data_IF_924450005450
#
_entry.id   IF_924450005450
#
_cell.length_a   1.000
_cell.length_b   1.000
_cell.length_c   1.000
_cell.angle_alpha   90.00
_cell.angle_beta   90.00
_cell.angle_gamma   90.00
#
_symmetry.space_group_name_H-M   'P 1'
#
loop_
_entity.id
_entity.type
_entity.pdbx_description
1 polymer ?
#
# COMPACT_ATOMS: atom_id res chain seq x y z
N UNK A 1 -21.32 30.11 -36.74
CA UNK A 1 -20.47 29.67 -35.47
C UNK A 1 -20.72 29.20 -34.18
N UNK A 2 -21.20 28.67 -33.31
CA UNK A 2 -21.17 28.34 -31.72
C UNK A 2 -21.05 26.95 -31.36
N UNK A 3 -19.78 26.49 -31.66
CA UNK A 3 -19.66 25.08 -31.01
C UNK A 3 -19.58 25.70 -29.57
N UNK A 4 -20.81 24.98 -28.82
CA UNK A 4 -20.51 24.60 -27.09
C UNK A 4 -20.19 23.92 -26.98
N UNK A 5 -19.06 23.41 -26.64
CA UNK A 5 -18.65 22.00 -25.84
C UNK A 5 -18.98 21.65 -24.83
N UNK A 6 -19.41 20.76 -24.55
CA UNK A 6 -20.24 20.35 -22.92
C UNK A 6 -19.07 19.94 -22.29
N UNK A 7 -19.00 20.21 -20.83
CA UNK A 7 -18.16 20.02 -19.71
C UNK A 7 -17.98 18.64 -19.77
N UNK A 8 -16.74 18.36 -19.98
CA UNK A 8 -15.71 17.26 -19.92
C UNK A 8 -15.80 17.00 -18.33
N UNK A 9 -16.54 16.39 -17.74
CA UNK A 9 -16.17 16.19 -16.08
C UNK A 9 -15.50 14.71 -16.50
N UNK A 10 -14.03 15.02 -16.01
CA UNK A 10 -12.96 13.46 -15.61
C UNK A 10 -13.77 13.24 -14.24
N UNK A 11 -14.32 12.29 -13.92
CA UNK A 11 -14.44 11.40 -12.51
C UNK A 11 -13.07 11.90 -11.66
N UNK A 12 -12.33 12.55 -11.15
CA UNK A 12 -11.64 12.53 -10.28
C UNK A 12 -11.52 11.27 -9.29
N UNK A 13 -10.52 10.34 -9.30
CA UNK A 13 -10.37 9.10 -8.28
C UNK A 13 -11.38 9.68 -6.90
N UNK A 14 -12.09 9.29 -6.40
CA UNK A 14 -13.09 8.89 -5.16
C UNK A 14 -11.69 9.08 -3.99
N UNK A 15 -11.36 10.00 -3.27
CA UNK A 15 -10.48 9.76 -2.06
C UNK A 15 -10.71 8.60 -1.27
N UNK A 16 -10.38 7.54 -0.65
CA UNK A 16 -10.79 6.79 0.46
C UNK A 16 -11.75 7.73 1.47
N UNK A 17 -12.95 7.74 1.81
CA UNK A 17 -13.84 8.35 2.44
C UNK A 17 -14.22 7.23 3.59
N UNK A 18 -13.80 7.13 5.16
CA UNK A 18 -14.46 6.43 5.37
C UNK A 18 -15.80 7.06 6.48
N UNK A 19 -16.97 6.27 6.18
CA UNK A 19 -18.06 6.94 6.58
C UNK A 19 -18.29 6.43 7.71
N UNK A 20 -18.67 6.46 9.11
CA UNK A 20 -19.13 5.68 10.20
C UNK A 20 -20.71 6.25 10.51
N UNK A 21 -21.31 5.31 10.39
CA UNK A 21 -22.76 5.75 10.73
C UNK A 21 -22.73 4.68 12.25
N UNK A 22 -23.11 5.52 13.38
CA UNK A 22 -23.15 4.45 15.07
C UNK A 22 -24.91 4.85 15.43
N UNK A 23 -25.22 3.91 16.11
CA UNK A 23 -26.58 4.24 16.76
C UNK A 23 -25.99 2.66 18.30
N UNK A 24 -26.14 3.21 19.49
CA UNK A 24 -26.48 2.43 20.16
C UNK A 24 -24.94 1.59 20.37
N UNK A 25 -24.22 2.02 20.78
CA UNK A 25 -22.53 0.97 20.68
C UNK A 25 -22.70 -0.26 19.84
N UNK A 26 -23.17 -0.06 18.65
CA UNK A 26 -22.73 -1.41 18.02
C UNK A 26 -22.69 -1.17 16.30
N UNK A 27 -21.56 -1.48 15.53
CA UNK A 27 -21.40 -1.43 14.15
C UNK A 27 -22.24 -2.00 13.64
N UNK A 28 -23.19 -2.18 12.79
CA UNK A 28 -24.45 -2.66 12.07
C UNK A 28 -23.84 -2.52 10.43
N UNK A 29 -23.06 -1.96 9.98
CA UNK A 29 -22.59 -2.11 8.25
C UNK A 29 -21.49 -1.20 8.12
N UNK A 30 -20.38 -1.70 7.14
CA UNK A 30 -19.57 -1.49 6.63
C UNK A 30 -19.78 -1.03 5.09
N UNK A 31 -19.82 -0.24 4.75
CA UNK A 31 -19.89 0.02 3.47
C UNK A 31 -18.78 0.83 3.05
N UNK A 32 -17.51 -0.06 2.38
CA UNK A 32 -16.80 0.58 1.45
C UNK A 32 -16.27 0.61 0.07
N UNK A 33 -17.03 1.80 -0.23
CA UNK A 33 -17.00 1.38 -1.73
C UNK A 33 -15.89 2.01 -2.66
N UNK A 34 -14.93 1.27 -3.39
CA UNK A 34 -13.72 1.38 -3.59
C UNK A 34 -13.28 1.38 -4.90
N UNK A 35 -11.96 1.89 -5.75
CA UNK A 35 -12.09 0.97 -6.51
C UNK A 35 -10.05 0.74 -7.15
N UNK A 36 -10.08 -0.33 -7.39
CA UNK A 36 -8.77 -1.07 -6.70
C UNK A 36 -7.99 -0.66 -8.41
N UNK A 37 -7.47 0.69 -8.65
CA UNK A 37 -6.84 0.93 -9.74
C UNK A 37 -5.83 0.51 -9.95
N UNK A 38 -4.31 0.75 -10.81
CA UNK A 38 -3.11 1.00 -10.54
C UNK A 38 -3.04 2.44 -11.35
N UNK A 39 -1.83 2.94 -10.38
CA UNK A 39 -1.23 4.19 -10.71
C UNK A 39 -0.87 4.24 -12.20
N UNK A 40 -2.01 5.26 -12.89
CA UNK A 40 -1.46 5.99 -14.66
C UNK A 40 0.11 6.79 -14.30
N UNK A 41 0.80 6.20 -15.64
CA UNK A 41 1.94 6.60 -15.98
C UNK A 41 2.41 8.30 -15.03
N UNK A 42 1.21 9.28 -15.68
CA UNK A 42 1.61 10.74 -14.89
C UNK A 42 1.85 10.66 -13.16
N UNK A 43 0.83 9.86 -13.29
CA UNK A 43 0.58 9.98 -11.62
C UNK A 43 1.65 9.37 -10.70
N UNK A 44 2.44 7.98 -11.29
CA UNK A 44 3.37 7.38 -10.86
C UNK A 44 4.61 8.34 -10.69
N UNK A 45 4.45 9.25 -11.72
CA UNK A 45 5.41 9.82 -12.08
C UNK A 45 6.01 11.28 -11.25
N UNK A 46 4.51 12.02 -10.82
CA UNK A 46 4.17 12.58 -9.83
C UNK A 46 4.43 12.04 -8.40
N UNK A 47 4.11 11.23 -8.15
CA UNK A 47 4.52 10.02 -6.94
C UNK A 47 6.37 10.23 -6.40
N UNK A 48 6.77 9.52 -7.46
CA UNK A 48 8.13 9.37 -7.01
C UNK A 48 8.60 10.85 -7.04
N UNK A 49 8.15 11.71 -7.77
CA UNK A 49 8.59 12.94 -7.64
C UNK A 49 8.80 13.85 -5.91
N UNK A 50 7.43 13.61 -5.57
CA UNK A 50 6.75 14.15 -4.46
C UNK A 50 7.57 13.35 -3.31
N UNK A 51 7.66 11.79 -3.74
CA UNK A 51 8.36 11.10 -2.88
C UNK A 51 9.94 11.03 -2.35
N UNK A 52 10.80 11.34 -3.62
CA UNK A 52 12.06 11.92 -3.41
C UNK A 52 12.35 13.30 -2.56
N UNK A 53 11.31 14.33 -2.78
CA UNK A 53 11.58 15.55 -2.38
C UNK A 53 11.35 15.25 -0.68
N UNK A 54 10.67 14.40 -0.34
CA UNK A 54 10.23 14.38 1.19
C UNK A 54 11.37 13.22 1.51
N UNK A 55 11.95 12.30 1.42
CA UNK A 55 12.80 11.57 1.45
C UNK A 55 14.33 12.14 1.89
N UNK A 56 14.65 13.72 1.10
CA UNK A 56 15.45 14.26 1.50
C UNK A 56 15.37 14.96 2.63
N UNK A 57 14.25 14.84 3.34
CA UNK A 57 14.43 15.14 4.59
C UNK A 57 13.71 14.12 6.37
N UNK A 58 13.82 12.70 5.30
CA UNK A 58 12.79 11.57 6.22
C UNK A 58 14.28 10.86 6.83
N UNK A 59 13.97 10.40 7.65
CA UNK A 59 14.77 9.35 8.54
C UNK A 59 15.21 8.23 8.26
N UNK A 60 13.55 7.63 8.39
CA UNK A 60 12.88 6.73 7.83
C UNK A 60 11.95 6.66 7.29
N UNK A 61 11.51 5.81 6.29
CA UNK A 61 9.98 5.76 5.39
C UNK A 61 9.34 4.20 6.08
N UNK A 62 8.62 4.51 6.53
CA UNK A 62 6.74 3.26 6.34
C UNK A 62 6.08 3.74 5.36
N UNK A 63 5.71 2.42 4.68
CA UNK A 63 5.17 1.86 3.58
C UNK A 63 3.89 0.95 4.04
N UNK A 64 2.85 1.35 4.14
CA UNK A 64 1.69 0.86 4.45
C UNK A 64 0.70 0.32 3.20
N UNK A 65 0.79 -0.88 2.91
CA UNK A 65 0.07 -1.33 1.72
C UNK A 65 -1.30 -1.62 2.48
N UNK A 66 -2.60 -0.84 2.03
CA UNK A 66 -3.86 -0.85 2.31
C UNK A 66 -4.51 -1.76 1.18
N UNK A 67 -3.72 -2.37 0.63
CA UNK A 67 -4.13 -3.26 -0.75
C UNK A 67 -4.99 -2.62 -1.95
N UNK A 68 -4.72 -1.28 -1.90
CA UNK A 68 -5.66 -0.07 -2.98
C UNK A 68 -5.09 0.24 -4.44
N UNK A 69 -4.50 -0.54 -4.74
CA UNK A 69 -3.87 -0.17 -6.18
C UNK A 69 -2.42 0.88 -5.93
N UNK A 70 -2.20 1.45 -5.04
CA UNK A 70 -1.34 2.40 -4.90
C UNK A 70 0.45 1.92 -5.20
N UNK A 71 0.09 0.85 -4.54
CA UNK A 71 1.74 -0.02 -4.52
C UNK A 71 1.86 -0.88 -5.42
N UNK A 72 0.99 -0.88 -6.55
CA UNK A 72 0.63 -2.05 -7.54
C UNK A 72 1.89 -1.99 -8.75
N UNK A 73 2.05 -2.88 -9.39
CA UNK A 73 2.66 -2.62 -10.55
C UNK A 73 4.35 -1.89 -10.33
N UNK A 74 4.62 -2.97 -9.61
CA UNK A 74 6.29 -2.30 -9.26
C UNK A 74 6.41 -0.97 -8.34
N UNK A 75 5.46 -0.26 -7.99
CA UNK A 75 5.60 0.98 -6.90
C UNK A 75 6.28 0.33 -6.17
N UNK A 76 5.87 -0.32 -5.34
CA UNK A 76 6.69 -0.80 -3.89
C UNK A 76 7.55 -0.81 -4.25
N UNK A 77 8.58 -1.77 -5.24
CA UNK A 77 9.56 -1.92 -5.20
C UNK A 77 10.52 -0.62 -5.78
N UNK A 78 9.53 0.43 -6.38
CA UNK A 78 10.63 1.40 -6.47
C UNK A 78 10.49 2.18 -5.76
N UNK A 79 9.84 2.54 -4.89
CA UNK A 79 9.93 3.35 -3.39
C UNK A 79 11.07 2.65 -2.64
N UNK A 80 11.27 1.67 -2.42
CA UNK A 80 12.05 0.86 -1.48
C UNK A 80 13.52 0.83 -2.50
N UNK A 81 13.45 0.92 -3.29
CA UNK A 81 15.08 1.14 -4.58
C UNK A 81 15.46 2.05 -3.79
N UNK A 82 14.53 3.38 -4.15
CA UNK A 82 14.88 4.67 -3.30
C UNK A 82 15.49 5.17 -2.47
N UNK A 83 14.82 4.32 -1.62
CA UNK A 83 15.07 4.35 0.28
C UNK A 83 16.35 4.11 -0.05
N UNK A 84 16.50 2.67 -0.65
CA UNK A 84 17.76 1.84 -0.52
C UNK A 84 19.20 2.97 -0.75
N UNK A 85 18.67 3.35 -2.06
CA UNK A 85 19.90 3.81 -2.93
C UNK A 85 20.19 5.42 -1.77
N UNK A 86 18.76 6.28 -1.04
CA UNK A 86 19.69 6.92 -0.12
C UNK A 86 19.86 6.86 1.20
N UNK A 87 20.20 5.30 1.02
CA UNK A 87 21.18 4.85 2.76
C UNK A 87 19.54 5.16 3.97
N UNK A 88 18.09 5.34 3.19
CA UNK A 88 17.17 5.20 4.34
C UNK A 88 16.59 4.26 4.40
N UNK A 89 16.34 3.77 6.09
CA UNK A 89 15.79 2.76 6.49
C UNK A 89 14.03 2.44 6.27
N UNK A 90 14.22 1.09 5.47
CA UNK A 90 12.26 1.52 4.77
C UNK A 90 11.25 -0.06 5.46
N UNK A 91 10.47 0.77 6.14
CA UNK A 91 9.63 -0.45 7.29
C UNK A 91 8.49 -0.64 5.86
N UNK A 92 7.67 -1.56 5.89
CA UNK A 92 6.59 -2.37 5.44
C UNK A 92 5.69 -2.68 5.70
N UNK A 93 4.63 -2.51 5.93
CA UNK A 93 3.36 -2.87 6.88
C UNK A 93 2.55 -3.72 5.46
N UNK A 94 2.73 -4.97 5.09
CA UNK A 94 2.40 -5.98 3.81
C UNK A 94 0.79 -6.37 3.91
N UNK A 95 0.54 -6.23 2.21
CA UNK A 95 -0.29 -6.95 2.09
C UNK A 95 -0.72 -7.73 1.23
N UNK A 96 -1.75 -8.56 1.11
CA UNK A 96 -1.63 -9.86 0.43
C UNK A 96 -0.70 -10.95 0.87
N UNK A 97 -0.43 -11.59 -0.12
CA UNK A 97 0.30 -13.04 0.00
C UNK A 97 1.92 -12.68 -0.70
N UNK A 98 2.07 -12.08 -1.53
CA UNK A 98 2.86 -11.79 -2.94
C UNK A 98 3.76 -10.74 -1.83
N UNK A 99 5.01 -11.16 -0.93
CA UNK A 99 5.98 -10.37 -0.40
C UNK A 99 7.01 -10.27 -0.95
N UNK A 100 7.73 -10.81 -2.34
CA UNK A 100 8.57 -10.40 -3.33
C UNK A 100 8.79 -9.28 -3.94
N UNK A 101 7.36 -8.27 -3.83
CA UNK A 101 7.40 -6.63 -4.04
C UNK A 101 8.04 -5.88 -3.02
N UNK A 102 8.09 -6.38 -1.70
CA UNK A 102 8.72 -5.83 -0.68
C UNK A 102 10.67 -5.97 -0.34
N UNK A 103 10.67 -6.64 -1.55
CA UNK A 103 11.92 -7.37 -1.25
C UNK A 103 13.20 -5.71 -1.38
N UNK A 104 13.85 -5.92 -0.62
CA UNK A 104 14.85 -4.98 0.00
C UNK A 104 14.48 -3.78 1.12
N UNK A 105 12.85 -4.63 1.53
CA UNK A 105 12.94 -3.58 2.86
C UNK A 105 13.62 -4.10 3.87
N UNK A 106 13.47 -2.73 5.09
CA UNK A 106 14.52 -2.87 5.83
C UNK A 106 13.91 -3.87 7.07
N UNK A 107 12.25 -3.81 6.99
CA UNK A 107 11.61 -4.40 7.59
C UNK A 107 10.51 -4.80 7.45
N UNK A 108 9.55 -5.78 7.30
CA UNK A 108 8.25 -5.93 6.92
C UNK A 108 7.60 -6.62 8.79
N UNK A 109 6.64 -6.20 8.53
CA UNK A 109 5.45 -5.93 9.96
C UNK A 109 3.79 -7.04 9.46
N UNK A 110 4.59 -8.20 9.02
CA UNK A 110 2.97 -8.99 8.74
C UNK A 110 2.56 -8.82 10.09
N UNK A 111 1.06 -9.56 10.48
CA UNK A 111 0.37 -10.02 11.43
C UNK A 111 0.18 -11.74 11.22
N UNK A 112 0.01 -12.40 12.29
CA UNK A 112 -0.02 -13.50 12.01
C UNK A 112 -0.82 -14.12 11.18
N UNK A 113 -1.94 -13.63 10.73
CA UNK A 113 -3.02 -14.23 9.38
C UNK A 113 -2.43 -14.06 8.32
N UNK A 114 -1.62 -12.71 8.11
CA UNK A 114 -0.67 -11.83 6.69
C UNK A 114 0.13 -13.47 6.40
N UNK A 115 0.98 -13.47 7.63
CA UNK A 115 1.93 -14.40 7.88
C UNK A 115 1.46 -15.97 7.27
N UNK A 116 0.56 -16.32 7.77
CA UNK A 116 -0.03 -17.38 7.41
C UNK A 116 -0.07 -17.51 5.95
N UNK A 117 -0.97 -16.49 5.27
CA UNK A 117 -1.24 -16.40 4.34
C UNK A 117 -0.19 -16.28 2.96
N UNK A 118 1.06 -16.08 3.52
CA UNK A 118 1.87 -15.99 2.55
C UNK A 118 2.66 -16.84 2.68
N UNK A 119 2.47 -17.70 3.24
CA UNK A 119 3.36 -19.11 3.56
C UNK A 119 2.60 -20.37 2.86
N UNK A 120 0.98 -20.04 2.45
CA UNK A 120 -0.17 -21.01 2.34
C UNK A 120 -0.54 -21.71 3.45
N UNK A 121 -0.30 -21.48 4.71
CA UNK A 121 -0.46 -22.35 6.01
C UNK A 121 -0.74 -21.38 7.36
N UNK A 122 -1.73 -21.82 8.39
CA UNK A 122 -1.87 -21.34 9.96
C UNK A 122 -0.70 -21.39 10.49
N UNK A 123 -0.05 -20.60 11.16
CA UNK A 123 1.40 -20.53 11.96
C UNK A 123 0.64 -20.52 13.36
N UNK A 124 0.90 -20.57 14.23
CA UNK A 124 0.39 -20.34 16.06
C UNK A 124 1.75 -20.28 16.74
N UNK A 125 2.32 -21.41 16.96
CA UNK A 125 3.25 -21.52 18.15
C UNK A 125 4.61 -20.54 17.40
N UNK A 126 5.20 -19.63 18.19
CA UNK A 126 6.97 -19.03 18.38
C UNK A 126 7.74 -19.50 16.63
N UNK A 127 7.73 -21.17 17.30
CA UNK A 127 8.95 -21.18 16.20
C UNK A 127 8.44 -21.43 14.94
N UNK A 128 7.26 -21.89 14.76
CA UNK A 128 6.40 -21.84 13.31
C UNK A 128 6.53 -20.72 12.83
N UNK A 129 6.36 -19.60 13.10
CA UNK A 129 6.20 -18.25 13.01
C UNK A 129 7.34 -17.86 12.68
N UNK A 130 8.44 -18.40 13.44
CA UNK A 130 9.54 -18.02 12.59
C UNK A 130 10.69 -18.64 11.41
N UNK A 131 10.00 -20.12 11.36
CA UNK A 131 10.34 -20.95 10.54
C UNK A 131 9.72 -20.45 9.06
N UNK A 132 8.50 -19.86 9.65
CA UNK A 132 7.96 -19.39 8.07
C UNK A 132 8.45 -17.46 7.45
N UNK A 133 8.68 -17.02 8.72
CA UNK A 133 9.42 -16.06 8.30
C UNK A 133 10.57 -15.83 7.53
N UNK A 134 11.25 -16.91 7.77
CA UNK A 134 12.52 -17.07 7.33
C UNK A 134 12.45 -17.93 5.75
N UNK A 135 10.95 -18.15 5.46
CA UNK A 135 10.79 -18.63 4.06
C UNK A 135 10.48 -17.94 2.84
N UNK A 136 10.41 -16.50 3.17
CA UNK A 136 9.52 -15.29 2.89
C UNK A 136 10.96 -14.62 2.97
#
# INVERSE_FOLDING_TARGET
ASCARPPVSTPSPVTSSKSRFSALNQQVLRFDEEEIKPLRDAERTTLIRHFRTALAQADIVILSDYGKGMLLDGVAGELISICREAGRPVLVDPKGRDYACYSGATAITPNRKELGEAVGRAVFADDEIVAAARKL
#
